data_IF_603663926264
#
_entry.id   IF_603663926264
#
_cell.length_a   1.000
_cell.length_b   1.000
_cell.length_c   1.000
_cell.angle_alpha   90.00
_cell.angle_beta   90.00
_cell.angle_gamma   90.00
#
_symmetry.space_group_name_H-M   'P 1'
#
loop_
_entity.id
_entity.type
_entity.pdbx_description
1 polymer ?
#
# COMPACT_ATOMS: atom_id res chain seq x y z
N UNK A 1 3.15 -11.78 -0.25
CA UNK A 1 2.01 -11.51 -0.76
C UNK A 1 0.97 -10.65 -0.08
N UNK A 2 0.88 -10.92 1.10
CA UNK A 2 0.22 -9.69 2.14
C UNK A 2 0.57 -8.53 1.80
N UNK A 3 2.01 -8.37 2.05
CA UNK A 3 2.42 -6.88 1.98
C UNK A 3 2.32 -6.25 0.60
N UNK A 4 2.57 -6.77 -1.00
CA UNK A 4 2.15 -6.61 -2.23
C UNK A 4 0.95 -6.03 -2.09
N UNK A 5 -0.24 -7.13 -1.23
CA UNK A 5 -1.78 -6.27 -1.76
C UNK A 5 -2.32 -5.34 -0.92
N UNK A 6 -1.33 -5.17 0.03
CA UNK A 6 -1.56 -3.60 1.05
C UNK A 6 -0.80 -2.37 0.06
N UNK A 7 0.32 -2.87 -0.68
CA UNK A 7 1.03 -2.14 -1.02
C UNK A 7 -0.25 -1.38 -2.85
N UNK A 8 -0.40 -2.53 -3.04
CA UNK A 8 -1.61 -1.90 -4.24
C UNK A 8 -2.83 -1.29 -3.83
N UNK A 9 -3.08 -1.78 -2.73
CA UNK A 9 -4.48 -0.94 -2.12
C UNK A 9 -3.97 0.56 -1.42
N UNK A 10 -3.21 0.52 -1.26
CA UNK A 10 -3.05 1.77 -0.83
C UNK A 10 -2.27 2.75 -1.60
N UNK A 11 -1.81 2.45 -2.95
CA UNK A 11 -1.81 2.66 -3.99
C UNK A 11 -2.79 3.19 -5.21
N UNK A 12 -3.93 2.55 -5.01
CA UNK A 12 -4.84 2.63 -5.68
C UNK A 12 -5.60 3.97 -5.06
N UNK A 13 -5.59 3.46 -3.38
CA UNK A 13 -6.79 4.43 -2.89
C UNK A 13 -5.89 5.94 -2.76
N UNK A 14 -4.68 5.80 -2.64
CA UNK A 14 -3.46 7.50 -3.27
C UNK A 14 -4.25 8.14 -4.89
N UNK A 15 -4.53 7.07 -5.51
CA UNK A 15 -4.70 7.87 -6.80
C UNK A 15 -6.32 8.01 -7.15
N UNK A 16 -7.11 6.99 -6.31
CA UNK A 16 -8.33 7.83 -6.46
C UNK A 16 -8.36 9.20 -5.70
N UNK A 17 -7.99 9.43 -4.17
CA UNK A 17 -7.78 10.50 -3.55
C UNK A 17 -7.53 11.66 -4.39
N UNK A 18 -6.44 11.70 -5.04
CA UNK A 18 -5.45 12.51 -5.91
C UNK A 18 -6.62 12.54 -7.20
N UNK A 19 -6.78 11.66 -7.92
CA UNK A 19 -8.11 12.08 -8.97
C UNK A 19 -9.09 12.06 -9.41
N UNK A 20 -10.00 11.92 -7.91
CA UNK A 20 -11.28 12.28 -7.53
C UNK A 20 -11.67 12.47 -6.03
N UNK A 21 -10.59 13.02 -5.42
CA UNK A 21 -10.98 13.32 -4.10
C UNK A 21 -11.59 12.14 -3.24
N UNK A 22 -11.63 10.64 -3.60
CA UNK A 22 -12.20 9.91 -3.32
C UNK A 22 -11.20 9.00 -2.36
N UNK A 23 -11.44 9.02 -1.21
CA UNK A 23 -10.88 8.50 0.02
C UNK A 23 -11.80 7.19 0.62
N UNK A 24 -11.16 6.39 -0.24
CA UNK A 24 -12.01 4.64 0.20
C UNK A 24 -11.62 3.97 1.24
N UNK A 25 -10.84 4.50 1.77
CA UNK A 25 -9.85 3.61 3.36
C UNK A 25 -11.01 5.01 4.22
N UNK A 26 -11.42 6.36 4.04
CA UNK A 26 -12.30 6.95 4.88
C UNK A 26 -13.66 6.40 4.51
N UNK A 27 -14.15 6.21 3.64
CA UNK A 27 -15.60 5.99 3.17
C UNK A 27 -15.79 4.91 3.90
N UNK A 28 -15.02 3.56 3.49
CA UNK A 28 -15.36 2.00 4.25
C UNK A 28 -15.45 2.18 5.64
N UNK A 29 -14.40 3.06 6.47
CA UNK A 29 -14.27 2.99 7.87
C UNK A 29 -15.07 3.97 8.84
N UNK A 30 -15.57 4.77 8.40
CA UNK A 30 -16.01 6.11 9.00
C UNK A 30 -14.86 6.37 9.26
N UNK A 31 -15.03 8.44 9.34
CA UNK A 31 -13.42 9.25 9.27
C UNK A 31 -13.47 9.11 10.41
N UNK A 32 -12.55 7.95 10.83
CA UNK A 32 -11.93 6.97 12.15
C UNK A 32 -10.11 8.00 11.67
N UNK A 33 -10.19 8.89 12.10
CA UNK A 33 -8.62 9.41 11.98
C UNK A 33 -7.49 8.54 11.89
N UNK A 34 -7.46 7.93 13.41
CA UNK A 34 -6.40 7.54 13.89
C UNK A 34 -6.51 5.63 13.23
N UNK A 35 -7.53 5.55 12.79
CA UNK A 35 -7.53 3.94 12.06
C UNK A 35 -6.86 4.41 10.73
N UNK A 36 -7.50 5.24 10.15
CA UNK A 36 -6.73 5.61 8.78
C UNK A 36 -5.02 5.68 8.60
N UNK A 37 -4.70 6.24 9.74
CA UNK A 37 -3.44 6.74 9.76
C UNK A 37 -2.74 5.67 10.24
N UNK A 38 -2.77 4.37 10.89
CA UNK A 38 -2.73 2.69 11.29
C UNK A 38 -2.37 2.11 9.69
N UNK A 39 -3.57 2.73 8.78
CA UNK A 39 -3.63 1.98 7.58
C UNK A 39 -2.71 2.34 6.73
N UNK A 40 -2.25 3.59 6.77
CA UNK A 40 -1.05 4.55 6.14
C UNK A 40 -0.06 3.49 6.64
N UNK A 41 0.22 3.49 7.84
CA UNK A 41 1.72 3.41 8.62
C UNK A 41 1.99 1.45 7.74
N UNK A 42 0.63 0.76 7.58
CA UNK A 42 0.92 -0.37 7.19
C UNK A 42 1.68 -0.44 5.99
N UNK A 43 0.76 0.21 5.20
CA UNK A 43 0.48 0.21 3.62
C UNK A 43 2.07 0.62 3.48
N UNK A 44 2.65 1.62 4.15
CA UNK A 44 4.28 1.96 4.02
C UNK A 44 5.33 1.14 3.96
N UNK A 45 5.27 0.51 5.71
CA UNK A 45 5.65 -0.66 5.92
C UNK A 45 5.49 -2.01 5.34
N UNK A 46 4.70 -2.07 4.25
CA UNK A 46 4.95 -3.09 3.44
C UNK A 46 5.51 -2.95 2.11
N UNK A 47 5.39 -1.19 1.70
CA UNK A 47 6.35 -1.05 0.57
C UNK A 47 7.16 -0.99 0.69
N UNK A 48 8.35 -0.82 2.22
CA UNK A 48 9.59 -0.68 2.23
C UNK A 48 10.10 -2.37 2.32
N UNK A 49 9.21 -3.04 3.07
CA UNK A 49 9.48 -4.75 3.13
C UNK A 49 9.63 -5.46 1.89
N UNK A 50 8.69 -4.55 0.91
CA UNK A 50 8.85 -5.36 -0.66
C UNK A 50 9.83 -4.99 -1.79
N UNK A 51 10.43 -3.62 -0.78
CA UNK A 51 11.51 -2.95 -2.05
C UNK A 51 12.71 -3.94 -1.64
N UNK A 52 13.16 -3.89 0.07
CA UNK A 52 14.16 -4.44 0.22
C UNK A 52 14.13 -6.18 -0.03
N UNK A 53 13.02 -6.69 0.00
CA UNK A 53 13.27 -7.79 -0.35
C UNK A 53 12.76 -8.68 -1.28
N UNK A 54 12.54 -7.49 -2.92
CA UNK A 54 12.31 -7.39 -3.95
C UNK A 54 13.26 -8.70 -4.66
N UNK A 55 14.80 -8.76 -4.74
CA UNK A 55 15.93 -9.31 -5.23
C UNK A 55 15.53 -11.12 -4.25
N UNK A 56 14.77 -11.33 -3.49
CA UNK A 56 14.35 -12.49 -2.87
C UNK A 56 13.09 -13.07 -4.06
N UNK A 57 12.20 -12.14 -4.44
CA UNK A 57 11.20 -12.49 -4.77
C UNK A 57 11.13 -12.50 -6.26
N UNK A 58 11.89 -11.41 -7.01
CA UNK A 58 12.46 -11.07 -8.57
C UNK A 58 12.70 -12.18 -9.06
N UNK A 59 12.01 -13.10 -10.06
CA UNK A 59 12.71 -14.11 -11.18
C UNK A 59 13.24 -13.90 -11.76
N UNK A 60 13.28 -12.24 -12.33
CA UNK A 60 14.28 -12.38 -12.95
C UNK A 60 15.66 -11.37 -12.76
N UNK A 61 15.39 -10.43 -11.55
CA UNK A 61 16.69 -9.95 -11.10
C UNK A 61 17.68 -10.36 -10.90
N UNK A 62 18.20 -11.84 -10.77
CA UNK A 62 18.94 -12.35 -10.09
C UNK A 62 19.09 -13.31 -11.89
N UNK A 63 18.78 -13.10 -12.65
CA UNK A 63 19.44 -13.89 -13.84
C UNK A 63 20.37 -13.52 -14.96
N UNK A 64 21.46 -13.21 -14.85
CA UNK A 64 22.62 -13.04 -15.40
C UNK A 64 22.29 -13.75 -16.36
#
# INVERSE_FOLDING_TARGET
MVTYLLVIVGALNWGLVALLDLNVVNMLLGSWPMVEKIVYILVGVSAVYDVVTHMKYCKYCGKK
#
